data_IF_713490907388
#
_entry.id   IF_713490907388
#
_cell.length_a   1.000
_cell.length_b   1.000
_cell.length_c   1.000
_cell.angle_alpha   90.00
_cell.angle_beta   90.00
_cell.angle_gamma   90.00
#
_symmetry.space_group_name_H-M   'P 1'
#
loop_
_entity.id
_entity.type
_entity.pdbx_description
1 polymer ?
#
# COMPACT_ATOMS: atom_id res chain seq x y z
N UNK A 1 -11.91 12.50 17.86
CA UNK A 1 -10.83 12.07 16.84
C UNK A 1 -10.10 13.24 15.97
N UNK A 2 -11.22 13.86 15.12
CA UNK A 2 -11.25 14.81 14.45
C UNK A 2 -10.20 16.04 14.72
N UNK A 3 -10.19 15.94 15.58
CA UNK A 3 -9.65 17.72 16.35
C UNK A 3 -8.29 17.51 16.64
N UNK A 4 -7.60 16.23 17.08
CA UNK A 4 -6.85 15.81 17.62
C UNK A 4 -5.85 15.68 16.33
N UNK A 5 -5.92 15.38 15.23
CA UNK A 5 -5.17 15.21 14.02
C UNK A 5 -4.77 16.53 13.63
N UNK A 6 -6.03 17.52 13.23
CA UNK A 6 -5.81 18.97 12.97
C UNK A 6 -4.95 19.81 13.38
N UNK A 7 -4.90 19.81 14.97
CA UNK A 7 -3.73 20.00 15.72
C UNK A 7 -2.27 19.88 15.34
N UNK A 8 -2.37 18.37 15.55
CA UNK A 8 -0.66 17.62 14.88
C UNK A 8 -0.32 18.17 13.33
N UNK A 9 -0.70 18.02 12.46
CA UNK A 9 -0.86 19.01 11.17
C UNK A 9 -0.73 20.22 11.60
N UNK A 10 -1.39 21.33 12.63
CA UNK A 10 -0.95 22.51 12.58
C UNK A 10 0.45 22.60 13.00
N UNK A 11 0.86 22.19 13.92
CA UNK A 11 2.19 21.95 14.62
C UNK A 11 3.12 21.50 13.46
N UNK A 12 3.37 20.27 12.61
CA UNK A 12 3.88 20.23 11.01
C UNK A 12 4.03 21.04 10.66
N UNK A 13 3.21 22.09 9.89
CA UNK A 13 3.23 22.92 9.38
C UNK A 13 4.14 24.15 9.70
N UNK A 14 4.19 24.26 10.92
CA UNK A 14 4.89 25.61 11.64
C UNK A 14 6.48 25.12 11.58
N UNK A 15 6.61 23.44 11.25
CA UNK A 15 8.20 23.00 10.91
C UNK A 15 8.69 22.82 12.47
N UNK A 16 7.59 22.27 13.45
CA UNK A 16 7.71 22.03 14.70
C UNK A 16 8.29 19.97 14.54
N UNK A 17 9.58 19.93 15.04
CA UNK A 17 10.41 19.21 15.15
C UNK A 17 10.04 17.64 15.96
N UNK A 18 9.03 18.12 16.85
CA UNK A 18 8.64 16.99 17.81
C UNK A 18 6.85 16.48 17.42
N UNK A 19 6.55 17.69 16.81
CA UNK A 19 5.08 17.25 16.21
C UNK A 19 5.37 16.26 14.87
N UNK A 20 6.70 16.75 14.09
CA UNK A 20 7.00 15.93 13.10
C UNK A 20 7.36 14.25 13.39
N UNK A 21 7.96 14.15 14.71
CA UNK A 21 8.45 12.94 15.16
C UNK A 21 6.94 12.35 15.55
N UNK A 22 6.60 13.30 16.65
CA UNK A 22 4.92 12.58 16.88
C UNK A 22 4.09 11.36 16.15
N UNK A 23 4.40 12.48 14.36
CA UNK A 23 2.99 12.04 13.61
C UNK A 23 4.23 10.52 13.01
N UNK A 24 5.27 10.85 12.81
CA UNK A 24 5.79 9.47 12.71
C UNK A 24 5.44 8.29 13.31
N UNK A 25 5.85 8.59 14.54
CA UNK A 25 6.07 7.81 15.87
C UNK A 25 4.48 7.30 15.94
N UNK A 26 3.24 7.67 15.79
CA UNK A 26 2.16 7.43 15.77
C UNK A 26 1.52 6.71 14.45
N UNK A 27 1.99 7.23 13.32
CA UNK A 27 1.96 6.54 11.97
C UNK A 27 2.17 5.72 11.36
N UNK A 28 3.80 5.79 11.67
CA UNK A 28 4.78 4.78 10.99
C UNK A 28 4.35 3.17 11.15
N UNK A 29 3.98 2.60 12.85
CA UNK A 29 3.83 1.47 12.61
C UNK A 29 2.76 1.17 11.88
N UNK A 30 1.25 1.54 12.01
CA UNK A 30 0.53 1.19 10.77
C UNK A 30 0.12 1.72 10.05
N UNK A 31 1.45 2.45 9.35
CA UNK A 31 1.80 2.51 7.45
C UNK A 31 2.19 1.01 7.23
N UNK A 32 3.54 1.10 7.91
CA UNK A 32 4.08 -0.18 7.79
C UNK A 32 3.52 -0.82 7.60
N UNK A 33 3.04 -1.71 8.60
CA UNK A 33 1.81 -2.87 8.43
C UNK A 33 1.35 -3.12 7.12
N UNK A 34 0.89 -1.87 6.34
CA UNK A 34 -0.19 -1.94 5.34
C UNK A 34 0.89 -2.15 4.42
N UNK A 35 2.24 -1.26 4.21
CA UNK A 35 2.76 -2.15 3.40
C UNK A 35 3.63 -3.03 3.33
N UNK A 36 3.89 -3.77 4.79
CA UNK A 36 4.12 -5.45 4.86
C UNK A 36 2.61 -6.32 3.84
N UNK A 37 1.82 -5.82 3.93
CA UNK A 37 0.44 -6.25 3.51
C UNK A 37 1.25 -6.62 1.99
N UNK A 38 2.03 -5.88 1.38
CA UNK A 38 1.84 -5.88 -0.37
C UNK A 38 3.74 -6.56 -0.82
N UNK A 39 4.25 -5.80 0.64
CA UNK A 39 5.93 -5.86 0.45
C UNK A 39 6.22 -7.13 1.17
N UNK A 40 6.83 -8.72 0.49
CA UNK A 40 7.95 -9.38 1.99
C UNK A 40 9.01 -8.76 2.58
N UNK A 41 9.87 -8.46 1.33
CA UNK A 41 11.32 -7.33 2.16
C UNK A 41 10.72 -6.57 3.34
N UNK A 42 11.55 -6.53 3.98
CA UNK A 42 11.84 -5.93 5.24
C UNK A 42 12.48 -4.71 5.10
N UNK A 43 13.69 -4.50 4.14
CA UNK A 43 14.07 -2.79 3.51
C UNK A 43 13.48 -2.34 2.57
N UNK A 44 12.81 -3.26 1.33
CA UNK A 44 12.04 -2.13 0.60
C UNK A 44 10.57 -1.66 1.25
N UNK A 45 10.27 -2.85 2.58
CA UNK A 45 9.62 -1.96 2.86
C UNK A 45 9.48 -0.45 4.05
N UNK A 46 10.73 -0.75 4.51
CA UNK A 46 11.20 0.77 5.34
C UNK A 46 11.74 1.78 4.11
N UNK A 47 12.10 1.40 3.53
CA UNK A 47 12.47 2.65 2.26
C UNK A 47 11.24 3.05 1.54
N UNK A 48 10.26 2.49 1.29
CA UNK A 48 8.73 2.66 1.16
C UNK A 48 8.07 3.62 2.10
N UNK A 49 8.41 2.91 3.36
CA UNK A 49 7.63 3.76 4.17
C UNK A 49 8.25 5.44 4.90
N UNK A 50 10.14 5.42 4.52
CA UNK A 50 10.44 6.61 4.48
C UNK A 50 9.93 7.32 3.18
N UNK A 51 10.10 6.82 2.42
CA UNK A 51 9.01 7.85 1.07
C UNK A 51 7.68 8.52 1.35
N UNK A 52 7.35 7.59 2.06
CA UNK A 52 5.87 8.09 2.48
C UNK A 52 5.83 9.03 3.10
N UNK A 53 6.55 8.95 4.58
CA UNK A 53 6.68 10.34 4.99
C UNK A 53 7.32 11.73 4.73
N UNK A 54 8.14 11.70 3.64
CA UNK A 54 8.97 12.31 3.11
C UNK A 54 7.99 13.37 1.78
N UNK A 55 6.71 11.79 1.28
CA UNK A 55 6.01 12.72 0.58
C UNK A 55 5.05 13.17 1.19
N UNK A 56 4.63 12.94 2.17
CA UNK A 56 3.83 13.51 3.34
C UNK A 56 3.87 14.86 4.13
N UNK A 57 5.08 14.70 4.04
CA UNK A 57 5.53 16.33 4.87
C UNK A 57 5.56 17.48 4.06
N UNK A 58 6.06 16.54 2.69
CA UNK A 58 5.67 17.60 1.58
C UNK A 58 4.89 18.04 1.35
N UNK A 59 3.92 17.35 0.92
CA UNK A 59 2.23 16.97 0.79
C UNK A 59 1.23 18.02 1.65
N UNK A 60 1.70 17.91 3.48
CA UNK A 60 0.94 18.34 4.16
C UNK A 60 -0.11 19.47 4.23
N UNK A 61 1.24 20.57 3.18
CA UNK A 61 0.48 22.15 3.21
C UNK A 61 -0.93 22.31 2.38
N UNK A 62 -1.46 20.87 1.42
CA UNK A 62 -2.23 20.65 0.81
C UNK A 62 -3.15 19.50 1.62
N UNK A 63 -3.12 19.10 2.40
CA UNK A 63 -3.95 18.73 3.64
C UNK A 63 -5.20 19.12 3.76
N UNK A 64 -6.35 18.82 3.22
CA UNK A 64 -7.49 19.59 3.40
C UNK A 64 -8.42 18.93 4.61
N UNK A 65 -7.74 17.86 5.33
CA UNK A 65 -8.42 17.57 6.30
C UNK A 65 -10.45 16.89 6.36
N UNK A 66 -10.73 16.74 4.74
CA UNK A 66 -11.83 15.86 4.43
C UNK A 66 -11.75 14.40 4.55
N UNK A 67 -10.53 13.33 5.31
CA UNK A 67 -10.25 12.10 5.58
C UNK A 67 -10.08 12.51 6.91
N UNK A 68 -9.70 11.33 7.49
CA UNK A 68 -8.83 11.09 8.56
C UNK A 68 -7.00 11.25 7.86
N UNK A 69 -6.19 11.48 8.64
CA UNK A 69 -4.28 11.76 8.37
C UNK A 69 -3.88 10.41 8.06
N UNK A 70 -4.93 9.40 8.35
CA UNK A 70 -4.29 7.80 8.07
C UNK A 70 -4.15 7.37 7.40
N UNK A 71 -5.89 7.51 6.76
CA UNK A 71 -6.53 7.24 5.59
C UNK A 71 -5.44 8.41 3.92
N UNK A 72 -5.08 9.74 4.37
CA UNK A 72 -4.71 10.24 3.60
C UNK A 72 -3.23 9.54 3.34
N UNK A 73 -2.53 9.54 4.68
CA UNK A 73 -1.15 8.53 4.37
C UNK A 73 -1.26 7.50 3.40
N UNK A 74 -2.30 6.66 4.15
CA UNK A 74 -2.59 5.30 3.08
C UNK A 74 -2.67 5.53 2.26
N UNK A 75 -3.39 6.72 1.35
CA UNK A 75 -3.15 6.60 -0.02
C UNK A 75 -1.86 6.90 -0.62
N UNK A 76 -1.04 7.79 0.41
CA UNK A 76 0.52 8.54 -0.22
C UNK A 76 1.29 6.75 -0.11
N UNK A 77 0.99 5.77 1.07
CA UNK A 77 1.54 4.50 1.09
C UNK A 77 1.02 3.51 -0.08
N UNK A 78 0.00 3.41 -0.57
CA UNK A 78 -0.86 2.83 -1.86
C UNK A 78 0.34 3.24 -3.22
N UNK A 79 0.19 4.83 -3.58
CA UNK A 79 0.94 5.31 -4.53
C UNK A 79 2.47 4.80 -4.64
N UNK A 80 2.55 4.72 -3.56
CA UNK A 80 4.78 4.32 -3.57
C UNK A 80 4.63 3.12 -3.59
N UNK A 81 3.73 2.14 -3.34
CA UNK A 81 3.77 0.50 -3.27
C UNK A 81 3.89 0.64 -4.85
N UNK A 82 2.81 0.60 -5.47
CA UNK A 82 2.47 0.57 -6.87
C UNK A 82 3.59 1.31 -7.59
N UNK A 83 3.61 2.18 -7.73
CA UNK A 83 5.10 2.69 -7.94
C UNK A 83 6.47 1.91 -7.88
N UNK A 84 6.77 1.27 -6.61
CA UNK A 84 7.96 0.70 -7.03
C UNK A 84 7.34 -0.98 -7.34
N UNK A 85 6.77 -1.49 -7.00
CA UNK A 85 6.59 -2.71 -7.78
C UNK A 85 6.19 -2.07 -9.56
N UNK A 86 5.99 -1.60 -10.31
CA UNK A 86 5.82 -1.36 -11.75
C UNK A 86 7.48 -1.20 -12.33
N UNK A 87 7.88 -0.42 -11.13
CA UNK A 87 9.64 -0.53 -10.94
C UNK A 87 10.41 -1.51 -11.33
N UNK A 88 9.96 -2.62 -10.22
CA UNK A 88 10.46 -3.38 -9.93
C UNK A 88 10.57 -4.83 -11.04
N UNK A 89 9.06 -5.03 -11.70
CA UNK A 89 8.31 -5.39 -12.47
C UNK A 89 8.85 -5.64 -13.87
N UNK A 90 9.09 -4.08 -14.02
CA UNK A 90 9.71 -3.70 -15.33
C UNK A 90 11.05 -3.93 -15.90
N UNK A 91 11.80 -4.01 -14.89
CA UNK A 91 13.11 -4.49 -14.64
C UNK A 91 13.99 -6.26 -14.30
N UNK A 92 12.40 -6.71 -14.34
CA UNK A 92 12.34 -7.91 -14.32
C UNK A 92 11.81 -8.90 -15.73
N UNK A 93 11.33 -8.02 -16.50
CA UNK A 93 10.37 -8.10 -17.77
C UNK A 93 11.06 -9.64 -18.68
N UNK A 94 12.03 -9.24 -19.01
CA UNK A 94 13.41 -10.22 -19.57
C UNK A 94 13.20 -11.82 -18.65
N UNK A 95 12.75 -12.02 -17.54
CA UNK A 95 12.71 -13.39 -17.11
C UNK A 95 11.67 -13.81 -16.76
N UNK A 96 10.48 -13.74 -17.50
CA UNK A 96 9.35 -13.95 -17.44
C UNK A 96 8.67 -14.52 -18.75
N UNK A 97 8.53 -15.98 -19.29
CA UNK A 97 7.62 -16.56 -20.57
C UNK A 97 6.05 -16.01 -19.97
N UNK A 98 5.50 -15.80 -21.18
CA UNK A 98 4.09 -15.46 -20.91
C UNK A 98 3.52 -17.08 -20.83
N UNK A 99 3.39 -17.48 -20.40
CA UNK A 99 2.62 -19.04 -20.48
C UNK A 99 3.02 -19.30 -19.00
N UNK A 100 1.66 -18.76 -18.00
CA UNK A 100 1.20 -19.89 -17.39
C UNK A 100 -0.17 -18.88 -16.03
N UNK A 101 -0.80 -17.70 -17.06
CA UNK A 101 -1.90 -17.45 -15.89
C UNK A 101 -3.38 -18.87 -16.44
N UNK A 102 -3.42 -19.75 -15.64
CA UNK A 102 -4.98 -20.61 -15.51
C UNK A 102 -5.85 -19.68 -15.63
N UNK A 103 -6.75 -19.47 -17.10
CA UNK A 103 -7.93 -19.32 -16.94
C UNK A 103 -8.67 -19.76 -16.29
N UNK A 104 -8.89 -19.83 -14.60
CA UNK A 104 -9.54 -20.00 -13.84
C UNK A 104 -10.69 -19.14 -13.42
N UNK A 105 -11.92 -19.62 -13.77
CA UNK A 105 -13.36 -19.03 -13.55
C UNK A 105 -13.01 -19.13 -11.62
N UNK A 106 -13.39 -18.24 -11.48
CA UNK A 106 -13.18 -18.12 -9.25
C UNK A 106 -14.69 -18.12 -9.04
N UNK A 107 -14.82 -19.57 -8.68
CA UNK A 107 -15.85 -19.97 -7.87
C UNK A 107 -16.53 -19.00 -6.56
N UNK A 108 -17.65 -18.26 -7.27
CA UNK A 108 -17.68 -17.41 -5.50
C UNK A 108 -18.02 -18.43 -4.30
N UNK A 109 -18.56 -19.82 -4.31
CA UNK A 109 -18.76 -20.51 -3.56
C UNK A 109 -18.26 -20.82 -2.59
N UNK A 110 -16.81 -20.61 -2.93
CA UNK A 110 -15.59 -21.50 -2.45
C UNK A 110 -15.24 -20.63 -1.18
N UNK A 111 -15.56 -18.72 -1.63
CA UNK A 111 -15.16 -18.07 -0.54
C UNK A 111 -15.76 -18.09 1.05
N UNK A 112 -17.09 -19.07 0.61
CA UNK A 112 -17.72 -18.59 2.25
C UNK A 112 -17.18 -20.02 3.47
N UNK A 113 -16.35 -20.61 2.74
CA UNK A 113 -16.08 -21.49 3.62
C UNK A 113 -14.42 -21.90 4.06
N UNK A 114 -13.88 -21.25 3.24
CA UNK A 114 -12.50 -20.85 4.00
C UNK A 114 -11.96 -19.15 4.65
N UNK A 115 -11.12 -19.98 5.85
CA UNK A 115 -10.87 -19.01 6.37
C UNK A 115 -10.06 -17.94 6.23
N UNK A 116 -10.34 -16.77 6.31
CA UNK A 116 -9.54 -15.74 6.09
C UNK A 116 -8.09 -15.64 6.03
N UNK A 117 -7.69 -16.17 7.19
CA UNK A 117 -6.04 -16.08 7.91
C UNK A 117 -5.91 -17.32 6.31
N UNK A 118 -6.27 -18.61 6.00
CA UNK A 118 -5.95 -19.59 5.60
C UNK A 118 -5.81 -19.31 3.50
N UNK A 119 -6.72 -18.20 3.77
CA UNK A 119 -6.08 -17.77 2.40
C UNK A 119 -5.45 -16.85 2.24
N UNK A 120 -4.27 -15.82 3.16
CA UNK A 120 -3.81 -14.65 2.87
C UNK A 120 -2.38 -15.40 3.23
N UNK A 121 -2.42 -16.81 3.90
CA UNK A 121 -1.35 -17.59 4.00
C UNK A 121 -1.06 -18.40 2.67
N UNK A 122 -1.91 -18.84 1.75
CA UNK A 122 -1.59 -18.98 0.62
C UNK A 122 -1.25 -17.95 -0.58
N UNK A 123 -2.31 -16.71 -0.20
CA UNK A 123 -0.80 -16.06 -1.13
C UNK A 123 -0.06 -15.03 -0.65
N UNK A 124 0.17 -15.02 0.55
CA UNK A 124 1.63 -15.14 0.93
C UNK A 124 3.00 -16.12 -0.11
N UNK A 125 2.47 -17.17 -0.30
CA UNK A 125 3.45 -18.42 -1.14
C UNK A 125 3.60 -17.65 -2.21
N UNK A 126 2.32 -16.68 -3.48
CA UNK A 126 2.41 -16.03 -4.61
C UNK A 126 4.10 -15.38 -4.85
N UNK A 127 4.68 -15.13 -6.23
CA UNK A 127 5.32 -14.52 -6.65
C UNK A 127 4.63 -13.02 -6.33
N UNK A 128 5.25 -12.22 -5.98
CA UNK A 128 5.12 -10.77 -5.35
C UNK A 128 3.97 -10.08 -6.22
N UNK A 129 4.40 -10.32 -7.39
CA UNK A 129 3.66 -8.99 -8.43
C UNK A 129 2.06 -9.96 -8.33
N UNK A 130 1.95 -11.43 -8.24
CA UNK A 130 0.71 -11.97 -8.24
C UNK A 130 -0.12 -12.03 -6.91
N UNK A 131 0.46 -11.61 -5.94
CA UNK A 131 -0.17 -11.41 -5.07
C UNK A 131 -0.82 -9.63 -4.52
N UNK A 132 0.03 -8.84 -5.31
CA UNK A 132 -0.31 -7.26 -5.66
C UNK A 132 -1.32 -7.23 -6.24
N UNK A 133 -1.71 -8.14 -7.72
CA UNK A 133 -2.61 -7.89 -8.97
C UNK A 133 -3.85 -8.46 -8.01
N UNK A 134 -3.66 -9.59 -7.03
CA UNK A 134 -4.45 -10.22 -6.42
C UNK A 134 -5.40 -9.63 -5.27
N UNK A 135 -4.50 -8.65 -4.20
CA UNK A 135 -4.67 -8.02 -3.42
C UNK A 135 -5.56 -6.81 -3.81
N UNK A 136 -4.96 -5.80 -5.19
CA UNK A 136 -5.80 -4.99 -6.18
C UNK A 136 -7.05 -5.33 -6.21
N UNK A 137 -7.19 -6.24 -6.92
CA UNK A 137 -8.94 -6.90 -7.13
C UNK A 137 -9.49 -7.67 -5.77
N UNK A 138 -8.87 -8.33 -5.13
CA UNK A 138 -10.09 -8.86 -4.34
C UNK A 138 -9.87 -8.04 -3.08
N UNK A 139 -9.37 -7.09 -2.62
CA UNK A 139 -9.36 -6.36 -2.07
C UNK A 139 -9.37 -4.61 -1.92
N UNK A 140 -8.90 -4.06 -2.82
CA UNK A 140 -8.99 -2.89 -3.27
C UNK A 140 -10.11 -2.49 -4.25
N UNK A 141 -10.68 -3.89 -4.59
CA UNK A 141 -11.87 -3.58 -5.80
C UNK A 141 -11.68 -2.84 -6.91
N UNK A 142 -9.96 -2.70 -7.67
CA UNK A 142 -9.90 -2.64 -8.93
C UNK A 142 -10.06 -3.84 -10.11
N UNK A 143 -10.73 -3.35 -11.32
CA UNK A 143 -10.85 -4.22 -12.38
C UNK A 143 -9.29 -4.68 -12.92
N UNK A 144 -9.04 -5.73 -13.49
CA UNK A 144 -8.40 -6.10 -14.57
C UNK A 144 -7.63 -5.46 -15.07
N UNK A 145 -8.30 -4.20 -15.90
CA UNK A 145 -8.01 -3.51 -16.83
C UNK A 145 -7.50 -2.22 -15.92
N UNK A 146 -8.22 -1.58 -15.20
CA UNK A 146 -7.56 -0.71 -13.86
C UNK A 146 -6.26 -0.97 -13.37
N UNK A 147 -6.32 -2.67 -12.94
CA UNK A 147 -4.72 -2.91 -12.69
C UNK A 147 -3.69 -2.97 -13.24
N UNK A 148 -4.09 -3.18 -14.69
CA UNK A 148 -2.96 -3.29 -16.39
C UNK A 148 -2.73 -1.87 -16.24
N UNK A 149 -3.33 -0.63 -16.33
CA UNK A 149 -2.73 0.63 -16.56
C UNK A 149 -2.74 1.11 -15.59
N UNK A 150 -2.79 0.62 -14.15
CA UNK A 150 -2.09 1.17 -13.32
C UNK A 150 -0.17 0.60 -13.24
N UNK A 151 0.24 -0.85 -13.25
CA UNK A 151 1.18 -1.05 -13.90
C UNK A 151 1.96 -1.44 -15.00
N UNK A 152 1.37 -0.64 -15.90
CA UNK A 152 1.71 0.02 -17.29
C UNK A 152 2.99 0.55 -16.70
#
# INVERSE_FOLDING_TARGET
MINYDHELVKLCLNDDKNAQRKLVDQYGPPIFGYIKYYLKDNYEAQDILQDVFISAFKNLPHFKGESSLFQWLKIIAKNKIYHHIKTKWKSNVDMIEPNSFPDSAFDETILSTINKNEILDEVDKLPEINKVVFLMNVVEGYRHQEIAAILE
#
